data_IF_057386265924
#
_entry.id   IF_057386265924
#
_cell.length_a   1.000
_cell.length_b   1.000
_cell.length_c   1.000
_cell.angle_alpha   90.00
_cell.angle_beta   90.00
_cell.angle_gamma   90.00
#
_symmetry.space_group_name_H-M   'P 1'
#
loop_
_entity.id
_entity.type
_entity.pdbx_description
1 polymer ?
#
# COMPACT_ATOMS: atom_id res chain seq x y z
N UNK A 1 -22.93 -9.26 21.12
CA UNK A 1 -21.65 -8.11 20.26
C UNK A 1 -20.82 -8.64 19.22
N UNK A 2 -20.62 -10.04 18.81
CA UNK A 2 -19.54 -10.87 17.94
C UNK A 2 -19.54 -10.62 17.02
N UNK A 3 -21.32 -10.39 16.42
CA UNK A 3 -21.39 -10.58 14.74
C UNK A 3 -20.65 -9.68 13.95
N UNK A 4 -21.04 -8.30 14.25
CA UNK A 4 -20.09 -6.70 13.56
C UNK A 4 -19.06 -6.83 13.17
N UNK A 5 -18.01 -7.34 14.38
CA UNK A 5 -16.90 -7.27 14.39
C UNK A 5 -16.15 -8.46 13.53
N UNK A 6 -17.05 -9.38 13.00
CA UNK A 6 -16.56 -10.73 12.82
C UNK A 6 -16.80 -9.93 11.16
N UNK A 7 -17.81 -9.53 10.96
CA UNK A 7 -17.76 -9.00 9.44
C UNK A 7 -16.97 -7.76 9.16
N UNK A 8 -16.53 -6.83 10.02
CA UNK A 8 -15.52 -5.78 9.55
C UNK A 8 -14.42 -6.17 9.26
N UNK A 9 -13.51 -7.19 9.97
CA UNK A 9 -12.81 -8.31 10.32
C UNK A 9 -12.77 -8.50 8.53
N UNK A 10 -13.76 -9.32 7.94
CA UNK A 10 -13.53 -9.85 7.12
C UNK A 10 -13.47 -9.01 5.84
N UNK A 11 -13.99 -7.54 5.98
CA UNK A 11 -13.91 -6.89 4.73
C UNK A 11 -12.52 -6.03 4.98
N UNK A 12 -11.33 -6.09 6.02
CA UNK A 12 -10.28 -5.78 6.13
C UNK A 12 -9.22 -6.69 5.55
N UNK A 13 -9.46 -8.03 6.61
CA UNK A 13 -8.28 -9.22 6.13
C UNK A 13 -8.43 -9.77 4.13
N UNK A 14 -9.59 -9.67 3.76
CA UNK A 14 -10.08 -10.59 2.67
C UNK A 14 -9.87 -9.50 1.10
N UNK A 15 -9.53 -8.45 1.50
CA UNK A 15 -8.87 -7.63 0.45
C UNK A 15 -7.09 -7.71 0.56
N UNK A 16 -6.85 -7.38 1.82
CA UNK A 16 -5.47 -7.24 2.21
C UNK A 16 -4.89 -9.14 1.86
N UNK A 17 -5.26 -10.00 2.10
CA UNK A 17 -4.65 -11.44 1.75
C UNK A 17 -5.08 -11.46 -0.02
N UNK A 18 -6.01 -11.05 -0.60
CA UNK A 18 -6.00 -10.81 -2.08
C UNK A 18 -4.73 -9.74 -2.78
N UNK A 19 -4.83 -8.85 -2.10
CA UNK A 19 -3.53 -7.89 -2.57
C UNK A 19 -2.25 -8.90 -2.83
N UNK A 20 -1.94 -9.37 -1.34
CA UNK A 20 -0.34 -9.88 -1.52
C UNK A 20 -0.57 -10.94 -2.05
N UNK A 21 -1.39 -11.72 -2.38
CA UNK A 21 -1.62 -12.65 -3.06
C UNK A 21 -1.05 -12.70 -4.73
N UNK A 22 -2.24 -11.51 -4.99
CA UNK A 22 -2.00 -10.78 -6.33
C UNK A 22 -0.31 -10.37 -6.38
N UNK A 23 0.86 -9.73 -5.16
CA UNK A 23 1.84 -9.46 -5.48
C UNK A 23 2.89 -10.76 -5.70
N UNK A 24 2.63 -11.12 -5.07
CA UNK A 24 3.47 -12.65 -4.88
C UNK A 24 3.31 -13.35 -5.92
N UNK A 25 2.27 -13.93 -6.01
CA UNK A 25 1.67 -14.73 -7.42
C UNK A 25 1.13 -14.61 -8.33
N UNK A 26 0.65 -12.98 -8.40
CA UNK A 26 -0.07 -12.64 -9.69
C UNK A 26 0.96 -12.69 -10.79
N UNK A 27 2.06 -12.42 -10.85
CA UNK A 27 3.04 -12.72 -11.77
C UNK A 27 3.09 -13.98 -12.65
N UNK A 28 2.78 -15.33 -11.72
CA UNK A 28 3.11 -16.18 -12.19
C UNK A 28 1.44 -16.70 -12.85
N UNK A 29 0.29 -16.10 -12.05
CA UNK A 29 -1.40 -16.16 -12.65
C UNK A 29 -1.92 -15.42 -13.96
N UNK A 30 -0.93 -13.87 -13.89
CA UNK A 30 -1.47 -13.39 -15.05
C UNK A 30 0.25 -12.49 -15.53
N UNK A 31 0.86 -13.25 -16.59
CA UNK A 31 1.55 -12.83 -17.13
C UNK A 31 0.34 -12.43 -18.53
N UNK A 32 0.06 -11.19 -18.59
CA UNK A 32 -0.34 -10.87 -20.07
C UNK A 32 0.47 -10.80 -21.29
N UNK A 33 1.10 -12.01 -22.40
CA UNK A 33 1.98 -11.95 -23.24
C UNK A 33 2.01 -10.52 -24.14
N UNK A 34 2.73 -9.75 -23.36
CA UNK A 34 3.31 -8.58 -23.43
C UNK A 34 4.77 -8.97 -23.56
N UNK A 35 4.78 -8.93 -25.43
CA UNK A 35 6.32 -8.96 -25.49
C UNK A 35 7.39 -7.92 -24.47
N UNK A 36 7.42 -8.38 -23.53
CA UNK A 36 8.07 -7.58 -22.61
C UNK A 36 9.72 -7.62 -22.26
N UNK A 37 10.23 -7.00 -23.18
CA UNK A 37 11.94 -6.62 -23.07
C UNK A 37 12.41 -6.31 -21.89
N UNK A 38 13.34 -7.21 -21.14
CA UNK A 38 14.12 -6.48 -19.84
C UNK A 38 15.34 -6.99 -20.34
N UNK A 39 16.32 -6.13 -20.17
CA UNK A 39 18.19 -6.33 -20.37
C UNK A 39 18.27 -7.22 -19.37
N UNK A 40 18.19 -7.07 -18.14
CA UNK A 40 18.89 -8.10 -17.26
C UNK A 40 18.51 -9.39 -17.67
N UNK A 41 17.01 -9.96 -18.24
CA UNK A 41 16.05 -11.27 -18.11
C UNK A 41 17.13 -11.75 -19.72
N UNK A 42 16.70 -10.47 -20.75
CA UNK A 42 17.12 -10.80 -22.17
C UNK A 42 18.68 -10.84 -22.29
N UNK A 43 19.76 -10.09 -21.92
CA UNK A 43 21.14 -10.37 -22.28
C UNK A 43 22.10 -11.07 -20.92
N UNK A 44 22.23 -12.36 -21.51
CA UNK A 44 23.06 -12.75 -20.83
C UNK A 44 24.34 -12.44 -20.33
N UNK A 45 24.14 -12.53 -18.71
CA UNK A 45 25.00 -11.57 -17.58
C UNK A 45 25.94 -12.77 -17.54
N UNK A 46 26.68 -13.34 -17.38
CA UNK A 46 27.57 -14.19 -17.10
C UNK A 46 29.09 -14.82 -18.37
N UNK A 47 27.85 -14.77 -19.39
CA UNK A 47 28.86 -15.24 -20.38
C UNK A 47 29.30 -14.33 -21.47
N UNK A 48 30.38 -13.83 -21.55
CA UNK A 48 30.67 -12.48 -22.32
C UNK A 48 30.14 -12.47 -23.93
N UNK A 49 31.07 -13.64 -24.40
CA UNK A 49 30.59 -13.77 -26.01
C UNK A 49 29.04 -13.50 -25.94
N UNK A 50 28.36 -14.14 -25.27
CA UNK A 50 26.63 -13.83 -25.56
C UNK A 50 25.89 -12.54 -25.02
N UNK A 51 26.56 -11.81 -24.12
CA UNK A 51 26.54 -10.24 -23.92
C UNK A 51 26.89 -9.59 -24.73
N UNK A 52 27.89 -10.06 -25.52
CA UNK A 52 28.60 -8.36 -26.39
C UNK A 52 27.18 -9.00 -27.58
N UNK A 53 26.70 -10.17 -27.93
CA UNK A 53 25.90 -10.22 -29.28
C UNK A 53 24.49 -9.77 -28.32
N UNK A 54 24.00 -9.94 -27.49
CA UNK A 54 22.58 -9.42 -27.03
C UNK A 54 23.50 -7.80 -26.92
N UNK A 55 23.79 -7.12 -26.29
CA UNK A 55 24.45 -5.89 -26.26
C UNK A 55 23.99 -5.33 -28.16
N UNK A 56 24.59 -6.19 -28.74
CA UNK A 56 24.60 -5.23 -30.29
C UNK A 56 23.39 -5.53 -30.54
N UNK A 57 22.15 -6.32 -30.53
CA UNK A 57 21.13 -6.42 -30.64
C UNK A 57 20.46 -4.89 -30.15
N UNK A 58 20.56 -4.62 -29.07
CA UNK A 58 19.78 -3.43 -28.22
C UNK A 58 19.42 -2.76 -29.05
N UNK A 59 20.20 -1.86 -29.60
CA UNK A 59 19.04 -0.70 -30.53
C UNK A 59 17.97 -1.35 -31.12
N UNK A 60 18.05 -2.45 -32.03
CA UNK A 60 17.08 -3.01 -32.82
C UNK A 60 15.83 -3.40 -31.84
N UNK A 61 15.99 -4.14 -31.05
CA UNK A 61 14.85 -4.40 -30.02
C UNK A 61 14.14 -3.08 -29.21
N UNK A 62 15.22 -2.54 -29.11
CA UNK A 62 14.52 -0.57 -28.50
C UNK A 62 13.60 0.06 -29.45
N UNK A 63 14.15 0.07 -30.68
CA UNK A 63 13.44 0.73 -31.66
C UNK A 63 12.36 -0.06 -32.06
N UNK A 64 12.19 -1.18 -31.82
CA UNK A 64 10.92 -2.13 -32.42
C UNK A 64 9.48 -2.06 -31.42
N UNK A 65 10.50 -1.18 -30.60
CA UNK A 65 8.79 -1.74 -28.96
C UNK A 65 8.54 -0.25 -29.08
N UNK A 66 7.13 -0.58 -28.91
CA UNK A 66 5.82 0.08 -28.96
C UNK A 66 6.14 1.61 -27.47
N UNK A 67 6.78 1.01 -26.24
CA UNK A 67 6.66 2.14 -25.24
C UNK A 67 7.94 1.61 -24.63
N UNK A 68 8.36 2.82 -24.42
CA UNK A 68 9.77 2.55 -23.40
C UNK A 68 9.05 2.65 -21.36
N UNK A 69 9.20 1.90 -20.65
CA UNK A 69 9.24 2.07 -19.25
C UNK A 69 10.16 2.23 -18.24
N UNK A 70 10.80 3.64 -18.09
CA UNK A 70 11.55 4.13 -17.47
C UNK A 70 11.57 4.05 -15.95
N UNK A 71 12.17 3.13 -15.40
CA UNK A 71 12.36 3.45 -13.51
C UNK A 71 12.87 4.14 -13.11
N UNK A 72 12.07 5.19 -12.55
CA UNK A 72 12.72 6.57 -12.76
C UNK A 72 13.36 6.12 -10.84
N UNK A 73 14.76 6.54 -10.78
CA UNK A 73 15.81 6.77 -9.72
C UNK A 73 16.31 8.00 -9.64
N UNK A 74 16.94 8.94 -8.64
CA UNK A 74 17.80 9.78 -8.79
C UNK A 74 19.42 9.42 -9.29
N UNK A 75 19.72 8.15 -9.48
CA UNK A 75 21.03 7.37 -9.94
C UNK A 75 20.53 6.96 -11.48
N UNK A 76 19.77 6.72 -12.23
CA UNK A 76 18.93 6.55 -13.10
C UNK A 76 19.80 6.72 -14.45
N UNK A 77 20.14 8.27 -14.68
CA UNK A 77 21.46 8.69 -15.58
C UNK A 77 22.46 8.81 -15.03
N UNK A 78 23.09 8.28 -14.28
CA UNK A 78 24.34 7.97 -14.01
C UNK A 78 24.93 6.67 -14.33
N UNK A 79 24.30 6.17 -14.82
CA UNK A 79 24.36 4.96 -15.80
C UNK A 79 23.88 4.78 -17.30
N UNK A 80 25.38 5.11 -17.85
CA UNK A 80 25.41 5.16 -19.20
C UNK A 80 24.59 4.32 -20.23
N UNK A 81 24.05 3.33 -20.01
CA UNK A 81 23.30 2.45 -20.51
C UNK A 81 21.76 2.59 -20.40
N UNK A 82 21.38 3.43 -19.73
CA UNK A 82 19.80 3.52 -19.41
C UNK A 82 19.78 4.93 -20.22
N UNK A 83 21.05 5.65 -20.50
CA UNK A 83 21.04 6.65 -20.93
C UNK A 83 21.09 6.54 -23.07
N UNK A 84 21.43 5.36 -22.87
CA UNK A 84 21.35 5.22 -24.01
C UNK A 84 20.61 4.34 -25.10
N UNK A 85 19.63 3.69 -24.12
CA UNK A 85 18.74 3.22 -24.68
C UNK A 85 17.64 4.31 -24.63
N UNK A 86 17.53 5.00 -23.82
CA UNK A 86 16.56 6.30 -24.07
C UNK A 86 16.66 7.24 -25.03
N UNK A 87 18.08 7.25 -25.27
CA UNK A 87 18.52 8.50 -26.35
C UNK A 87 17.91 7.52 -28.27
N UNK A 88 18.65 6.29 -27.73
CA UNK A 88 17.79 5.32 -29.09
C UNK A 88 16.42 5.27 -29.47
N UNK A 89 15.46 4.98 -28.27
CA UNK A 89 13.84 4.86 -28.06
C UNK A 89 13.70 6.63 -28.88
N UNK A 90 13.73 7.28 -27.82
CA UNK A 90 13.58 8.84 -28.70
C UNK A 90 14.08 9.18 -30.63
N UNK A 91 15.60 8.45 -30.94
CA UNK A 91 15.95 9.00 -32.24
C UNK A 91 14.99 8.28 -32.85
N UNK A 92 14.30 6.85 -32.67
CA UNK A 92 13.70 6.01 -33.36
C UNK A 92 12.25 6.46 -33.03
N UNK A 93 11.67 6.65 -32.49
CA UNK A 93 10.04 7.09 -32.42
C UNK A 93 9.70 8.66 -32.44
N UNK A 94 10.82 9.71 -32.71
CA UNK A 94 10.94 11.01 -32.94
C UNK A 94 10.66 12.07 -32.03
N UNK A 95 10.79 11.36 -30.85
CA UNK A 95 10.04 12.24 -29.25
C UNK A 95 10.42 11.13 -28.30
N UNK A 96 10.01 11.53 -26.74
CA UNK A 96 10.05 10.87 -25.90
C UNK A 96 8.21 10.50 -24.96
N UNK A 97 7.44 11.20 -26.10
CA UNK A 97 5.77 10.91 -26.47
C UNK A 97 5.54 9.69 -25.52
N UNK A 98 6.29 8.76 -25.89
CA UNK A 98 5.25 6.76 -25.46
C UNK A 98 6.96 6.42 -24.54
N UNK A 99 7.54 7.51 -23.54
CA UNK A 99 8.79 7.10 -22.41
C UNK A 99 7.88 7.50 -21.15
N UNK A 100 7.46 6.25 -20.53
CA UNK A 100 6.12 6.08 -19.35
C UNK A 100 7.70 6.37 -18.34
N UNK A 101 7.55 7.22 -16.93
CA UNK A 101 8.23 7.32 -16.18
C UNK A 101 7.25 6.88 -14.52
N UNK A 102 8.12 5.61 -14.04
CA UNK A 102 7.74 4.79 -13.32
C UNK A 102 8.28 5.09 -12.11
N UNK A 103 8.06 6.21 -10.55
CA UNK A 103 8.87 6.49 -9.57
C UNK A 103 9.23 4.92 -9.14
N UNK A 104 10.64 4.63 -8.76
CA UNK A 104 10.96 3.52 -7.86
C UNK A 104 10.39 3.27 -6.12
N UNK A 105 10.31 4.87 -5.69
CA UNK A 105 9.92 5.07 -4.32
C UNK A 105 8.58 4.63 -3.97
N UNK A 106 7.59 4.93 -4.89
CA UNK A 106 6.01 4.17 -4.93
C UNK A 106 6.03 3.14 -4.51
N UNK A 107 6.18 1.94 -4.85
CA UNK A 107 6.18 0.86 -4.55
C UNK A 107 6.54 0.44 -3.31
N UNK A 108 8.08 1.09 -2.47
CA UNK A 108 7.47 0.64 -0.81
C UNK A 108 6.97 1.64 -0.38
N UNK A 109 6.44 2.94 -0.77
CA UNK A 109 5.62 3.77 -0.48
C UNK A 109 4.17 3.08 -0.11
N UNK A 110 3.35 2.95 -0.96
CA UNK A 110 2.02 1.72 -1.45
C UNK A 110 2.46 0.87 -0.07
N UNK A 111 3.40 -0.14 -0.10
CA UNK A 111 3.51 -1.20 0.85
C UNK A 111 3.80 -0.57 2.52
N UNK A 112 4.35 0.40 2.62
CA UNK A 112 4.63 0.98 4.09
C UNK A 112 3.53 1.43 4.33
N UNK A 113 2.52 2.38 3.70
CA UNK A 113 1.12 2.63 4.22
C UNK A 113 -0.43 1.84 4.02
N UNK A 114 0.09 0.50 3.36
CA UNK A 114 -0.53 -1.00 3.90
C UNK A 114 -0.16 -1.38 4.83
N UNK A 115 1.15 -1.41 5.29
CA UNK A 115 1.68 -1.88 6.74
C UNK A 115 1.15 -1.30 7.60
N UNK A 116 0.93 -0.20 7.59
CA UNK A 116 0.87 0.74 8.57
C UNK A 116 -0.60 0.61 8.92
N UNK A 117 -1.51 0.36 7.92
CA UNK A 117 -2.91 0.43 8.03
C UNK A 117 -3.10 -0.89 8.72
N UNK A 118 -2.19 -2.26 8.67
CA UNK A 118 -2.57 -3.06 9.11
C UNK A 118 -2.19 -3.13 10.79
N UNK A 119 -1.15 -2.36 11.45
CA UNK A 119 -0.94 -2.15 12.21
C UNK A 119 -2.10 -1.30 13.11
N UNK A 120 -2.49 -0.13 12.58
CA UNK A 120 -3.25 0.86 13.12
C UNK A 120 -4.80 -0.60 13.61
N UNK A 121 -5.07 -0.78 12.02
CA UNK A 121 -6.40 -2.03 12.99
C UNK A 121 -6.21 -3.05 13.70
N UNK A 122 -5.05 -3.74 13.72
CA UNK A 122 -4.77 -4.83 14.77
C UNK A 122 -4.39 -4.06 16.35
N UNK A 123 -3.95 -3.05 16.32
CA UNK A 123 -4.05 -1.93 17.57
C UNK A 123 -5.33 -1.73 18.03
N UNK A 124 -6.33 -0.84 16.88
CA UNK A 124 -7.88 -0.67 17.50
C UNK A 124 -8.80 -1.21 17.93
N UNK A 125 -8.68 -2.96 17.24
CA UNK A 125 -9.36 -4.10 17.32
C UNK A 125 -8.72 -4.49 18.76
N UNK A 126 -7.12 -4.70 19.49
CA UNK A 126 -6.69 -5.03 20.57
C UNK A 126 -7.04 -4.06 21.41
N UNK A 127 -6.86 -2.48 21.56
CA UNK A 127 -7.49 -1.80 22.64
C UNK A 127 -8.96 -1.91 22.77
N UNK A 128 -9.73 -1.79 21.90
CA UNK A 128 -11.17 -2.17 22.33
C UNK A 128 -11.34 -3.51 22.54
N UNK A 129 -10.88 -4.65 22.77
CA UNK A 129 -10.80 -5.79 23.18
C UNK A 129 -10.28 -5.87 24.55
N UNK A 130 -9.42 -5.21 24.70
CA UNK A 130 -9.15 -4.70 26.81
C UNK A 130 -10.22 -4.12 27.19
N UNK A 131 -10.35 -4.80 28.16
CA UNK A 131 -11.37 -4.31 29.07
C UNK A 131 -10.99 -2.85 29.97
N UNK A 132 -11.02 -2.11 28.83
CA UNK A 132 -11.06 -0.68 29.12
C UNK A 132 -12.73 -0.56 29.52
N UNK A 133 -13.44 -1.47 29.61
CA UNK A 133 -14.65 -2.41 30.28
C UNK A 133 -14.34 -1.82 31.74
N UNK A 134 -13.88 -0.73 32.27
CA UNK A 134 -14.13 -0.86 33.91
C UNK A 134 -14.84 0.73 33.48
N UNK A 135 -15.50 0.28 34.13
CA UNK A 135 -17.08 1.28 33.81
C UNK A 135 -16.49 2.29 35.18
N UNK A 136 -16.41 3.70 34.32
CA UNK A 136 -16.25 4.70 35.30
C UNK A 136 -16.55 4.74 36.47
N UNK A 137 -16.32 4.27 37.24
CA UNK A 137 -16.84 4.85 38.94
C UNK A 137 -17.69 5.49 38.98
N UNK A 138 -16.74 6.55 38.24
CA UNK A 138 -17.10 8.32 38.31
C UNK A 138 -18.67 8.52 37.87
N UNK A 139 -19.01 7.90 36.78
CA UNK A 139 -19.81 7.77 35.85
C UNK A 139 -21.50 7.76 36.88
N UNK A 140 -20.83 5.82 37.23
CA UNK A 140 -22.28 5.74 37.99
C UNK A 140 -22.09 6.46 39.99
N UNK A 141 -21.05 6.74 40.26
CA UNK A 141 -21.09 7.25 41.28
C UNK A 141 -21.72 9.34 41.41
N UNK A 142 -21.13 10.14 39.30
CA UNK A 142 -22.08 10.95 39.58
C UNK A 142 -23.37 10.64 39.03
N UNK A 143 -24.24 9.55 38.52
CA UNK A 143 -25.35 9.18 38.35
C UNK A 143 -26.24 8.96 39.92
N UNK A 144 -25.66 8.79 40.99
CA UNK A 144 -25.65 8.42 42.33
C UNK A 144 -25.49 9.87 42.97
N UNK A 145 -24.64 10.57 42.68
CA UNK A 145 -24.79 11.59 43.41
C UNK A 145 -26.16 12.89 43.34
N UNK A 146 -26.20 12.80 41.92
CA UNK A 146 -27.31 13.45 41.12
C UNK A 146 -28.54 12.97 41.87
N UNK A 147 -28.51 11.71 41.85
CA UNK A 147 -29.96 11.73 42.32
C UNK A 147 -30.38 11.24 43.55
N UNK A 148 -29.11 11.65 44.54
CA UNK A 148 -29.11 11.90 46.09
C UNK A 148 -29.84 13.17 46.19
N UNK A 149 -29.03 13.70 45.56
CA UNK A 149 -28.75 15.38 45.87
C UNK A 149 -30.61 15.56 45.00
N UNK A 150 -31.08 15.32 43.99
CA UNK A 150 -32.40 15.40 43.68
C UNK A 150 -33.41 14.77 44.74
N UNK A 151 -33.16 14.15 45.01
CA UNK A 151 -34.43 13.41 46.06
C UNK A 151 -33.94 14.35 47.52
N UNK A 152 -33.12 14.71 47.96
CA UNK A 152 -33.12 15.88 48.84
C UNK A 152 -33.75 17.15 48.81
N UNK A 153 -33.81 17.44 47.75
CA UNK A 153 -34.06 19.03 47.15
C UNK A 153 -35.67 19.16 46.73
N UNK A 154 -35.99 17.88 46.60
CA UNK A 154 -37.85 17.40 46.96
C UNK A 154 -38.33 17.45 47.68
N UNK A 155 -37.50 16.54 48.77
CA UNK A 155 -38.34 16.75 50.21
C UNK A 155 -37.77 17.61 51.33
N UNK A 156 -36.55 18.73 50.86
CA UNK A 156 -37.09 19.95 51.62
C UNK A 156 -37.88 20.94 51.09
N UNK A 157 -38.25 20.68 49.62
CA UNK A 157 -39.64 21.67 49.09
C UNK A 157 -41.21 21.25 49.42
N UNK A 158 -41.06 19.94 49.79
CA UNK A 158 -42.24 19.57 50.48
C UNK A 158 -42.46 19.37 51.93
N UNK A 159 -41.12 19.61 52.55
CA UNK A 159 -41.06 20.21 54.34
C UNK A 159 -41.61 21.33 54.84
N UNK A 160 -41.23 22.03 53.47
CA UNK A 160 -41.79 23.88 53.78
C UNK A 160 -43.21 24.49 53.54
N UNK A 161 -44.06 22.93 52.85
CA UNK A 161 -45.42 23.18 52.28
C UNK A 161 -46.34 22.47 53.27
N UNK A 162 -45.97 22.17 54.36
CA UNK A 162 -46.80 21.94 55.55
C UNK A 162 -46.12 22.69 56.93
#
# INVERSE_FOLDING_TARGET
>A
MGGRSFLAGLFVWVPTIIFFLCVFWGHLVYCPAHDMWVDKLCIHQTRAKLKESGVNALPEIVATSDKMIMLWDPEYFDRLWCCAEVAIFCSSKGGPTEVEFVPLWVAPWVLSTILTQLLCISISERLFSLPLGRESNWMRSASNFLRVAGNRVLLEECAVLI
#
